data_IF_068047401172
#
_entry.id   IF_068047401172
#
_cell.length_a   1.000
_cell.length_b   1.000
_cell.length_c   1.000
_cell.angle_alpha   90.00
_cell.angle_beta   90.00
_cell.angle_gamma   90.00
#
_symmetry.space_group_name_H-M   'P 1'
#
loop_
_entity.id
_entity.type
_entity.pdbx_description
1 polymer ?
#
# COMPACT_ATOMS: atom_id res chain seq x y z
N UNK A 1 11.10 -19.64 -8.17
CA UNK A 1 10.87 -18.32 -9.19
C UNK A 1 10.60 -17.52 -7.86
N UNK A 2 11.20 -16.24 -7.60
CA UNK A 2 10.53 -15.08 -6.63
C UNK A 2 9.68 -14.47 -6.99
N UNK A 3 8.62 -14.03 -6.08
CA UNK A 3 7.49 -13.25 -6.19
C UNK A 3 7.96 -11.65 -6.18
N UNK A 4 7.12 -11.40 -6.71
CA UNK A 4 7.57 -10.01 -6.90
C UNK A 4 6.28 -9.38 -5.39
N UNK A 5 6.23 -8.33 -4.73
CA UNK A 5 5.99 -8.01 -3.75
C UNK A 5 6.27 -6.30 -3.88
N UNK A 6 4.64 -5.59 -4.13
CA UNK A 6 4.61 -4.10 -4.77
C UNK A 6 4.21 -3.32 -3.39
N UNK A 7 4.52 -2.55 -3.10
CA UNK A 7 4.36 -1.68 -1.83
C UNK A 7 4.58 -0.59 -2.34
N UNK A 8 3.23 0.11 -2.13
CA UNK A 8 2.80 0.87 -2.08
C UNK A 8 3.20 2.48 -1.22
N UNK A 9 3.73 3.86 -1.22
CA UNK A 9 3.79 4.59 -0.43
C UNK A 9 3.03 5.93 -0.96
N UNK A 10 2.73 6.61 0.48
CA UNK A 10 2.13 8.09 0.14
C UNK A 10 1.19 8.27 1.10
N UNK A 11 0.30 9.94 1.21
CA UNK A 11 -0.17 10.37 1.70
C UNK A 11 -2.07 9.79 1.03
N UNK A 12 -2.88 10.49 1.94
CA UNK A 12 -4.39 9.52 1.07
C UNK A 12 -4.64 10.22 -0.02
N UNK A 13 -5.61 9.87 -0.83
CA UNK A 13 -5.88 10.62 -2.23
C UNK A 13 -4.35 10.73 -3.29
N UNK A 14 -3.46 10.13 -2.82
CA UNK A 14 -2.39 9.88 -3.95
C UNK A 14 -2.21 9.29 -4.96
N UNK A 15 -3.32 7.83 -5.06
CA UNK A 15 -3.77 7.94 -6.43
C UNK A 15 -3.34 5.84 -6.32
N UNK A 16 -2.66 5.81 -5.13
CA UNK A 16 -2.33 3.96 -4.33
C UNK A 16 -3.37 2.74 -4.95
N UNK A 17 -4.23 3.41 -4.80
CA UNK A 17 -5.49 2.27 -5.00
C UNK A 17 -5.82 2.06 -6.18
N UNK A 18 -5.78 2.80 -6.74
CA UNK A 18 -6.28 3.19 -8.31
C UNK A 18 -4.99 2.59 -9.18
N UNK A 19 -4.11 3.15 -8.84
CA UNK A 19 -2.47 2.24 -9.46
C UNK A 19 -2.42 1.01 -8.96
N UNK A 20 -2.83 -0.06 -7.69
CA UNK A 20 -2.82 -1.18 -7.75
C UNK A 20 -3.93 -1.92 -8.48
N UNK A 21 -5.50 -0.88 -8.44
CA UNK A 21 -6.09 -1.58 -8.95
C UNK A 21 -5.52 -2.01 -11.04
N UNK A 22 -4.98 -0.75 -11.06
CA UNK A 22 -4.74 -0.80 -13.01
C UNK A 22 -3.52 -2.00 -12.97
N UNK A 23 -2.34 -1.89 -11.87
CA UNK A 23 -1.30 -2.72 -11.97
C UNK A 23 -2.08 -4.24 -11.95
N UNK A 24 -2.90 -5.07 -11.25
CA UNK A 24 -3.62 -6.35 -10.89
C UNK A 24 -4.27 -6.50 -12.38
N UNK A 25 -4.68 -5.82 -13.05
CA UNK A 25 -5.02 -6.01 -14.78
C UNK A 25 -4.45 -6.12 -15.67
N UNK A 26 -3.33 -5.68 -15.15
CA UNK A 26 -1.61 -5.74 -15.77
C UNK A 26 -1.00 -7.33 -15.73
N UNK A 27 -1.25 -7.16 -14.47
CA UNK A 27 -0.37 -8.74 -13.77
C UNK A 27 -1.07 -9.83 -13.09
N UNK A 28 -2.43 -10.41 -14.00
CA UNK A 28 -3.82 -10.93 -13.19
C UNK A 28 -3.00 -12.22 -12.50
N UNK A 29 -1.62 -12.03 -12.60
CA UNK A 29 -1.03 -13.17 -11.83
C UNK A 29 -0.59 -12.90 -9.73
N UNK A 30 -1.50 -11.66 -9.92
CA UNK A 30 -1.11 -10.88 -8.63
C UNK A 30 -2.52 -11.03 -7.56
N UNK A 31 -2.58 -10.28 -6.39
CA UNK A 31 -3.84 -9.59 -5.83
C UNK A 31 -3.28 -8.61 -4.68
N UNK A 32 -4.54 -7.63 -4.53
CA UNK A 32 -4.61 -6.74 -3.56
C UNK A 32 -4.70 -6.80 -2.68
N UNK A 33 -3.99 -6.69 -1.18
CA UNK A 33 -3.80 -6.42 0.04
C UNK A 33 -4.23 -5.18 0.62
N UNK A 34 -5.51 -4.53 0.48
CA UNK A 34 -5.72 -3.13 0.86
C UNK A 34 -6.39 -3.21 1.90
N UNK A 35 -5.86 -2.34 3.38
CA UNK A 35 -6.27 -2.35 4.82
C UNK A 35 -7.32 -1.65 5.01
N UNK A 36 -7.22 -0.83 3.93
CA UNK A 36 -8.93 -0.06 4.09
C UNK A 36 -10.09 -0.97 3.76
N UNK A 37 -9.98 -2.09 2.92
CA UNK A 37 -11.23 -3.28 2.88
C UNK A 37 -11.34 -3.93 4.06
N UNK A 38 -10.37 -4.05 4.78
CA UNK A 38 -10.62 -4.67 6.22
C UNK A 38 -11.09 -4.07 7.16
N UNK A 39 -10.72 -2.21 7.07
CA UNK A 39 -11.38 -1.70 7.86
C UNK A 39 -12.89 -1.33 7.50
N UNK A 40 -13.09 -1.15 6.46
CA UNK A 40 -14.64 -1.41 6.34
C UNK A 40 -15.44 -2.38 6.51
N UNK A 41 -14.82 -3.71 6.16
CA UNK A 41 -15.73 -4.75 6.46
C UNK A 41 -15.96 -4.84 8.03
N UNK A 42 -14.97 -4.85 9.02
CA UNK A 42 -14.95 -4.56 10.90
C UNK A 42 -16.04 -3.56 10.67
N UNK A 43 -15.81 -2.08 10.18
CA UNK A 43 -16.92 -1.18 10.67
C UNK A 43 -18.45 -1.66 10.23
N UNK A 44 -18.25 -2.39 9.29
CA UNK A 44 -19.59 -2.61 8.36
C UNK A 44 -20.30 -4.02 9.64
N UNK A 45 -19.48 -4.77 9.98
CA UNK A 45 -20.03 -6.16 10.60
C UNK A 45 -19.81 -6.68 12.03
N UNK A 46 -18.23 -5.77 12.32
CA UNK A 46 -17.78 -5.71 13.76
C UNK A 46 -17.46 -4.61 14.28
N UNK A 47 -18.31 -3.47 14.23
CA UNK A 47 -17.89 -2.28 15.05
C UNK A 47 -17.21 -2.47 16.35
N UNK A 48 -18.84 -3.55 17.23
CA UNK A 48 -18.12 -3.18 18.52
C UNK A 48 -17.12 -3.64 18.92
N UNK A 49 -16.41 -4.89 18.10
CA UNK A 49 -15.09 -5.40 18.43
C UNK A 49 -13.68 -4.29 18.16
N UNK A 50 -14.05 -3.04 17.55
CA UNK A 50 -12.98 -1.81 17.16
C UNK A 50 -12.51 -1.76 18.81
N UNK A 51 -11.17 -1.23 18.62
CA UNK A 51 -10.64 -0.94 19.97
C UNK A 51 -11.16 0.55 20.30
N UNK A 52 -11.15 1.26 20.79
CA UNK A 52 -11.73 3.09 21.29
C UNK A 52 -10.65 3.44 21.63
N UNK A 53 -9.23 3.15 21.92
CA UNK A 53 -7.55 3.22 21.31
C UNK A 53 -6.72 2.52 21.36
N UNK A 54 -5.59 3.40 20.94
CA UNK A 54 -4.55 2.29 20.33
C UNK A 54 -4.82 2.13 18.59
N UNK A 55 -4.06 1.09 18.43
CA UNK A 55 -3.31 0.46 17.30
C UNK A 55 -4.74 -0.82 17.19
N UNK A 56 -5.23 -0.64 15.81
CA UNK A 56 -6.77 -1.35 15.08
C UNK A 56 -6.10 -2.86 15.05
N UNK A 57 -6.06 -3.54 16.22
CA UNK A 57 -5.34 -4.99 16.22
C UNK A 57 -5.59 -5.58 15.37
N UNK A 58 -6.99 -5.79 15.57
CA UNK A 58 -8.38 -6.85 14.45
C UNK A 58 -7.89 -6.64 13.45
N UNK A 59 -7.96 -5.22 12.62
CA UNK A 59 -7.60 -5.04 10.98
C UNK A 59 -6.16 -5.35 10.76
N UNK A 60 -5.28 -4.94 11.57
CA UNK A 60 -3.58 -5.66 11.31
C UNK A 60 -3.51 -7.42 11.24
N UNK A 61 -4.18 -7.57 12.03
CA UNK A 61 -3.91 -9.37 12.67
C UNK A 61 -4.93 -9.92 11.06
N UNK A 62 -6.28 -9.30 10.52
CA UNK A 62 -7.10 -10.21 9.35
C UNK A 62 -5.76 -10.01 8.51
N UNK A 63 -5.32 -8.32 8.64
CA UNK A 63 -4.41 -8.23 7.22
C UNK A 63 -3.60 -9.02 7.23
N UNK A 64 -2.24 -9.41 8.22
CA UNK A 64 -1.57 -10.57 8.21
C UNK A 64 -2.18 -11.63 7.99
N UNK A 65 -2.94 -12.55 8.51
CA UNK A 65 -3.39 -13.79 8.27
C UNK A 65 -3.46 -13.90 6.69
N UNK A 66 -4.06 -12.69 5.85
CA UNK A 66 -4.67 -12.75 4.57
C UNK A 66 -3.25 -12.88 3.45
N UNK A 67 -2.22 -12.26 3.85
CA UNK A 67 -0.75 -12.14 3.28
C UNK A 67 -0.15 -13.46 3.44
N UNK A 68 -0.19 -13.91 4.81
CA UNK A 68 0.14 -15.41 5.57
C UNK A 68 -0.30 -16.19 4.55
N UNK A 69 -1.61 -16.26 4.52
CA UNK A 69 -2.38 -17.25 3.57
C UNK A 69 -1.94 -17.24 2.06
N UNK A 70 -1.75 -16.19 1.54
CA UNK A 70 -1.23 -16.31 0.35
C UNK A 70 0.02 -16.32 0.28
N UNK A 71 1.23 -16.20 1.23
CA UNK A 71 2.22 -16.44 0.84
C UNK A 71 2.51 -18.42 0.79
N UNK A 72 1.96 -18.62 1.48
CA UNK A 72 1.79 -20.20 2.31
C UNK A 72 1.18 -20.87 1.09
N UNK A 73 -0.22 -20.60 0.46
CA UNK A 73 -0.93 -21.26 -0.35
C UNK A 73 -1.32 -20.69 -1.83
N UNK A 74 -0.60 -19.73 -2.00
CA UNK A 74 0.08 -19.53 -3.59
C UNK A 74 1.14 -19.11 -4.22
N UNK A 75 0.66 -18.81 -5.20
CA UNK A 75 2.06 -18.54 -6.23
C UNK A 75 2.03 -16.81 -6.68
N UNK A 76 0.83 -16.13 -6.13
CA UNK A 76 0.21 -14.94 -6.61
C UNK A 76 1.83 -13.66 -6.05
N UNK A 77 1.76 -12.53 -6.98
CA UNK A 77 2.49 -11.36 -6.86
C UNK A 77 1.57 -11.00 -5.79
N UNK A 78 2.36 -9.85 -4.52
CA UNK A 78 1.44 -9.37 -3.48
C UNK A 78 1.29 -7.46 -4.11
N UNK A 79 0.07 -7.11 -3.86
CA UNK A 79 0.32 -5.65 -3.93
C UNK A 79 -0.11 -5.17 -2.49
N UNK A 80 1.08 -4.59 -2.04
CA UNK A 80 0.39 -4.22 -0.44
C UNK A 80 0.26 -2.63 -0.67
N UNK A 81 -0.96 -2.34 -0.84
CA UNK A 81 -1.66 -0.99 -0.70
C UNK A 81 -2.16 -0.23 0.60
N UNK A 82 -1.20 0.63 0.82
CA UNK A 82 -1.63 1.24 1.87
C UNK A 82 -0.74 2.46 2.25
N UNK A 83 -0.66 3.34 3.15
CA UNK A 83 -0.12 5.04 3.38
C UNK A 83 1.63 3.94 2.98
N UNK A 84 1.89 3.24 3.98
CA UNK A 84 3.42 2.57 4.37
C UNK A 84 4.72 3.59 4.41
N UNK A 85 3.98 4.74 4.99
CA UNK A 85 5.31 6.04 5.68
C UNK A 85 5.86 6.05 6.01
N UNK A 86 5.73 5.02 7.46
CA UNK A 86 6.40 4.97 8.46
C UNK A 86 7.73 3.94 7.99
N UNK A 87 8.93 4.78 8.01
CA UNK A 87 10.31 3.86 8.28
C UNK A 87 10.38 2.44 9.03
N UNK A 88 10.28 2.17 10.21
CA UNK A 88 10.23 0.96 10.73
C UNK A 88 8.93 0.00 10.44
N UNK A 89 7.89 0.20 9.49
CA UNK A 89 6.50 -0.08 9.31
C UNK A 89 7.16 -0.81 8.08
N UNK A 90 7.87 0.19 6.92
CA UNK A 90 8.68 -0.68 5.94
C UNK A 90 9.50 -1.66 6.19
N UNK A 91 10.77 -1.29 7.30
CA UNK A 91 11.30 -2.19 7.74
C UNK A 91 11.14 -3.22 7.91
N UNK A 92 9.86 -3.41 8.97
CA UNK A 92 9.34 -4.68 8.74
C UNK A 92 8.58 -5.71 7.57
N UNK A 93 7.82 -4.96 6.64
CA UNK A 93 7.28 -5.53 5.84
C UNK A 93 8.36 -5.81 4.61
N UNK A 94 9.82 -5.33 4.67
CA UNK A 94 10.80 -5.50 3.82
C UNK A 94 11.48 -6.38 4.43
N UNK A 95 11.79 -6.64 5.75
CA UNK A 95 12.90 -7.52 6.09
C UNK A 95 12.22 -8.89 7.09
N UNK A 96 11.40 -8.34 7.50
CA UNK A 96 10.16 -9.46 8.47
C UNK A 96 9.34 -10.52 7.44
N UNK A 97 8.45 -9.43 6.67
CA UNK A 97 7.45 -9.99 6.35
C UNK A 97 7.64 -10.65 4.76
N UNK A 98 8.84 -10.10 4.06
CA UNK A 98 8.83 -10.23 2.39
C UNK A 98 10.62 -10.27 2.84
N UNK A 99 11.39 -11.21 2.94
CA UNK A 99 12.72 -11.11 2.99
C UNK A 99 13.15 -11.49 1.83
N UNK A 100 14.44 -10.76 1.67
CA UNK A 100 14.98 -10.57 -0.03
C UNK A 100 15.51 -11.91 -1.05
N UNK A 101 15.63 -13.07 -0.08
CA UNK A 101 16.00 -14.19 -0.44
C UNK A 101 14.59 -14.84 -0.98
N UNK A 102 13.36 -14.70 -0.77
CA UNK A 102 12.09 -14.98 -1.09
C UNK A 102 11.16 -14.34 -2.67
N UNK A 103 11.64 -12.61 -2.09
CA UNK A 103 11.10 -11.84 -3.10
C UNK A 103 12.24 -10.92 -3.50
N UNK A 104 10.86 -10.26 -4.69
CA UNK A 104 11.54 -9.41 -4.96
C UNK A 104 11.13 -8.16 -5.16
N UNK A 105 11.50 -7.42 -4.02
CA UNK A 105 11.11 -6.24 -3.51
C UNK A 105 10.95 -4.96 -4.23
N UNK A 106 9.31 -4.62 -4.52
CA UNK A 106 9.38 -2.87 -5.22
C UNK A 106 8.84 -1.69 -4.44
N UNK A 107 9.23 -0.85 -4.16
CA UNK A 107 8.58 0.11 -3.79
C UNK A 107 8.06 1.14 -4.52
N UNK A 108 6.52 1.73 -4.15
CA UNK A 108 6.36 2.45 -5.45
C UNK A 108 5.60 3.70 -4.55
N UNK A 109 6.26 4.85 -4.62
CA UNK A 109 6.41 6.08 -3.83
C UNK A 109 5.26 7.44 -4.74
N UNK A 110 4.34 7.75 -4.30
CA UNK A 110 3.47 8.66 -4.40
C UNK A 110 4.12 9.93 -4.16
N UNK A 111 4.93 10.58 -4.33
CA UNK A 111 5.30 12.14 -4.36
C UNK A 111 4.43 12.83 -4.75
N UNK A 112 3.26 12.82 -4.41
CA UNK A 112 2.08 13.72 -4.93
C UNK A 112 2.17 14.83 -4.17
N UNK A 113 2.33 16.29 -5.12
CA UNK A 113 2.24 17.49 -4.51
C UNK A 113 1.09 17.98 -3.01
N UNK A 114 1.12 18.90 -2.31
CA UNK A 114 0.17 18.60 -1.66
C UNK A 114 -0.72 19.23 -1.90
N UNK A 115 -1.13 20.71 -2.71
CA UNK A 115 -2.28 21.12 -3.15
C UNK A 115 -3.10 20.21 -4.38
N UNK A 116 -2.36 19.16 -5.13
CA UNK A 116 -2.99 18.50 -5.66
C UNK A 116 -4.00 17.15 -5.00
N UNK A 117 -3.39 17.02 -4.18
CA UNK A 117 -3.62 15.84 -2.43
C UNK A 117 -5.26 16.82 -2.09
N UNK A 118 -5.29 18.29 -1.73
CA UNK A 118 -6.34 19.38 -1.13
C UNK A 118 -7.12 19.20 -2.29
N UNK A 119 -6.92 19.15 -3.67
CA UNK A 119 -7.85 19.29 -4.36
C UNK A 119 -8.85 17.90 -4.63
N UNK A 120 -8.21 17.06 -4.47
CA UNK A 120 -8.70 15.85 -4.71
C UNK A 120 -9.30 14.99 -3.48
N UNK A 121 -9.40 15.29 -2.75
CA UNK A 121 -9.35 15.29 -1.22
C UNK A 121 -10.81 15.88 -1.22
N UNK A 122 -10.99 17.34 -2.19
CA UNK A 122 -12.75 18.07 -1.63
C UNK A 122 -13.18 17.30 -2.76
N UNK A 123 -12.67 17.05 -3.70
CA UNK A 123 -13.97 15.62 -5.08
C UNK A 123 -13.70 14.22 -4.69
N UNK A 124 -13.27 13.83 -3.45
CA UNK A 124 -13.41 12.66 -3.06
C UNK A 124 -15.20 12.32 -2.76
N UNK A 125 -15.39 11.27 -3.79
CA UNK A 125 -17.14 10.71 -2.82
C UNK A 125 -16.53 9.49 -2.23
N UNK A 126 -15.20 8.71 -1.85
CA UNK A 126 -14.78 7.79 -1.16
C UNK A 126 -15.82 7.78 0.20
N UNK A 127 -16.14 6.59 0.16
CA UNK A 127 -16.33 6.14 1.65
C UNK A 127 -15.60 6.28 2.98
N UNK A 128 -16.69 7.14 3.71
CA UNK A 128 -15.32 7.07 5.32
C UNK A 128 -15.83 6.13 6.16
N UNK A 129 -16.48 5.00 6.14
CA UNK A 129 -16.96 4.13 6.74
C UNK A 129 -15.10 3.23 7.27
N UNK A 130 -14.35 3.75 6.21
CA UNK A 130 -12.98 2.79 6.47
C UNK A 130 -12.22 3.74 7.80
N UNK A 131 -12.86 4.68 8.41
CA UNK A 131 -12.62 5.66 9.63
C UNK A 131 -12.95 4.99 11.28
N UNK A 132 -12.01 4.85 12.33
CA UNK A 132 -12.32 4.45 13.54
C UNK A 132 -12.66 6.07 14.17
N UNK A 133 -13.63 6.08 14.90
CA UNK A 133 -14.63 7.31 15.48
C UNK A 133 -12.84 8.76 15.91
N UNK A 134 -12.02 8.44 15.63
CA UNK A 134 -10.63 9.87 15.53
C UNK A 134 -10.74 10.26 13.73
N UNK A 135 -11.37 10.34 13.35
CA UNK A 135 -11.79 11.04 12.05
C UNK A 135 -13.15 11.12 11.21
N UNK A 136 -12.92 12.50 10.90
CA UNK A 136 -14.37 12.88 10.25
C UNK A 136 -14.29 13.08 8.97
N UNK A 137 -13.39 12.89 8.55
CA UNK A 137 -12.87 13.32 7.02
C UNK A 137 -11.97 12.98 6.27
N UNK A 138 -11.37 12.98 5.15
CA UNK A 138 -10.48 12.60 4.65
C UNK A 138 -9.74 13.80 4.70
N UNK A 139 -10.09 14.88 4.78
CA UNK A 139 -9.27 16.34 5.09
C UNK A 139 -8.66 16.54 5.79
N UNK A 140 -9.24 15.82 6.86
CA UNK A 140 -8.57 15.90 8.33
C UNK A 140 -7.53 14.72 8.45
N UNK A 141 -7.41 14.03 8.02
CA UNK A 141 -6.40 12.64 7.62
C UNK A 141 -5.12 13.37 7.42
N UNK A 142 -5.44 13.81 5.77
CA UNK A 142 -4.40 14.52 5.15
C UNK A 142 -3.66 15.47 5.88
N UNK A 143 -4.66 16.52 6.70
CA UNK A 143 -4.02 16.98 7.28
C UNK A 143 -2.94 16.59 8.59
N UNK A 144 -3.16 15.61 8.73
CA UNK A 144 -2.74 15.14 10.12
C UNK A 144 -1.59 14.21 9.53
N UNK A 145 -1.50 13.59 8.23
CA UNK A 145 -0.40 13.24 7.35
C UNK A 145 0.44 14.35 7.26
N UNK A 146 0.29 15.51 6.81
CA UNK A 146 1.24 16.31 6.95
C UNK A 146 1.95 16.84 8.17
N UNK A 147 1.50 17.46 9.73
CA UNK A 147 1.86 17.27 10.67
C UNK A 147 2.94 16.57 10.86
N UNK A 148 1.95 14.94 11.07
CA UNK A 148 2.97 13.81 11.02
C UNK A 148 4.60 13.52 10.60
N UNK A 149 4.88 14.30 9.32
CA UNK A 149 6.18 14.59 8.33
C UNK A 149 7.32 14.92 9.71
N UNK A 150 6.78 15.66 11.09
CA UNK A 150 7.46 15.84 12.17
C UNK A 150 7.82 15.32 12.95
N UNK A 151 7.17 13.79 12.51
CA UNK A 151 8.10 12.63 13.25
C UNK A 151 9.29 11.71 12.92
N UNK A 152 9.96 11.66 13.12
CA UNK A 152 11.02 10.91 12.96
C UNK A 152 11.11 9.82 12.03
N UNK A 153 9.90 8.87 12.33
CA UNK A 153 9.91 7.73 11.24
C UNK A 153 8.86 8.01 9.87
N UNK A 154 8.90 8.86 9.48
CA UNK A 154 7.94 9.58 8.53
C UNK A 154 8.72 9.99 7.47
N UNK A 155 9.53 9.10 7.01
CA UNK A 155 10.59 9.54 6.03
C UNK A 155 10.49 9.21 4.60
N UNK A 156 10.59 9.32 3.87
CA UNK A 156 10.52 9.28 2.50
C UNK A 156 11.24 7.79 2.24
N UNK A 157 10.80 6.89 1.44
CA UNK A 157 12.21 5.76 1.08
C UNK A 157 13.02 6.00 -0.13
N UNK A 158 14.02 5.65 0.19
CA UNK A 158 15.23 6.01 -0.25
C UNK A 158 15.86 4.61 -1.38
N UNK A 159 16.43 4.71 -2.51
CA UNK A 159 16.92 3.97 -3.34
C UNK A 159 17.15 2.43 -2.85
N UNK A 160 17.84 2.57 -1.65
CA UNK A 160 18.74 1.35 -0.93
C UNK A 160 17.98 0.79 -0.01
N UNK A 161 16.31 0.89 0.17
CA UNK A 161 15.21 0.32 1.00
C UNK A 161 14.54 -0.71 0.57
N UNK A 162 14.65 -0.96 -1.11
CA UNK A 162 14.32 -2.33 -1.70
C UNK A 162 14.92 -2.66 -2.90
N UNK A 163 14.72 -3.53 -3.51
CA UNK A 163 15.52 -4.02 -4.56
C UNK A 163 15.01 -3.02 -5.95
N UNK A 164 14.14 -2.54 -5.84
CA UNK A 164 13.64 -1.25 -6.98
C UNK A 164 12.57 -0.05 -6.32
N UNK A 165 13.04 0.95 -6.67
CA UNK A 165 12.01 2.00 -6.38
C UNK A 165 12.20 2.73 -6.70
N UNK A 166 10.25 3.14 -7.32
CA UNK A 166 9.58 3.87 -8.30
C UNK A 166 8.64 4.85 -7.95
N UNK A 167 9.11 6.62 -8.46
CA UNK A 167 8.71 7.45 -7.75
C UNK A 167 7.63 8.00 -8.55
N UNK A 168 6.29 8.14 -8.51
CA UNK A 168 5.05 8.61 -9.22
C UNK A 168 4.62 9.90 -8.63
N UNK A 169 5.40 11.07 -8.99
CA UNK A 169 5.02 12.32 -8.92
C UNK A 169 3.47 13.24 -9.76
N UNK A 170 3.03 12.99 -10.57
CA UNK A 170 1.73 12.90 -11.56
C UNK A 170 1.35 11.87 -12.33
N UNK A 171 0.14 11.68 -13.07
CA UNK A 171 -0.71 10.66 -13.29
C UNK A 171 0.19 9.96 -14.72
N UNK A 172 1.04 11.35 -15.05
CA UNK A 172 1.69 10.31 -16.29
C UNK A 172 2.89 9.52 -16.16
N UNK A 173 3.12 9.49 -14.79
CA UNK A 173 3.88 8.54 -14.85
C UNK A 173 3.73 7.06 -13.97
N UNK A 174 1.98 6.71 -13.96
CA UNK A 174 1.49 5.85 -13.83
C UNK A 174 1.74 4.89 -14.85
N UNK A 175 1.47 4.78 -16.12
CA UNK A 175 1.40 3.72 -17.01
C UNK A 175 3.16 3.35 -17.29
N UNK A 176 3.76 3.80 -16.97
CA UNK A 176 5.38 3.87 -17.40
C UNK A 176 5.74 2.89 -16.04
N UNK A 177 5.22 3.11 -14.93
CA UNK A 177 5.74 2.46 -13.56
C UNK A 177 5.05 1.39 -13.76
N UNK A 178 3.59 0.99 -14.02
CA UNK A 178 3.11 -0.34 -14.43
C UNK A 178 3.42 -1.57 -15.32
N UNK A 179 3.65 -0.74 -16.80
CA UNK A 179 4.74 -1.69 -17.66
C UNK A 179 6.24 -1.80 -17.07
N UNK A 180 7.32 -1.32 -16.72
CA UNK A 180 8.01 -1.40 -15.83
C UNK A 180 7.91 -2.80 -14.92
N UNK A 181 6.93 -2.64 -14.03
CA UNK A 181 6.81 -3.62 -12.85
C UNK A 181 6.41 -4.71 -13.73
N UNK A 182 5.54 -4.96 -14.99
CA UNK A 182 5.06 -5.96 -15.41
C UNK A 182 6.01 -6.83 -16.38
N UNK A 183 7.11 -5.72 -16.42
CA UNK A 183 8.08 -6.29 -17.42
C UNK A 183 9.21 -6.88 -16.84
N UNK A 184 9.33 -6.35 -15.48
CA UNK A 184 10.40 -7.32 -14.39
C UNK A 184 9.50 -8.24 -13.84
N UNK A 185 8.69 -8.85 -13.42
CA UNK A 185 7.53 -9.61 -13.47
C UNK A 185 7.74 -10.89 -14.71
N UNK A 186 8.08 -10.57 -16.25
CA UNK A 186 8.08 -11.61 -16.89
C UNK A 186 9.53 -11.28 -16.77
N UNK A 187 10.41 -10.84 -16.41
CA UNK A 187 11.87 -11.47 -16.70
C UNK A 187 12.46 -12.57 -15.28
N UNK A 188 11.59 -12.37 -14.13
CA UNK A 188 11.69 -13.35 -12.89
C UNK A 188 11.08 -14.44 -13.50
N UNK A 189 9.96 -14.86 -13.83
CA UNK A 189 9.40 -15.76 -14.70
C UNK A 189 10.03 -16.31 -15.30
N UNK A 190 9.77 -17.67 -15.11
CA UNK A 190 10.56 -19.10 -15.86
C UNK A 190 9.66 -19.07 -17.09
N UNK A 191 10.69 -19.16 -18.32
CA UNK A 191 10.38 -19.05 -19.70
C UNK A 191 9.32 -20.07 -19.92
N UNK A 192 8.27 -20.40 -20.34
CA UNK A 192 7.69 -21.31 -20.64
C UNK A 192 8.42 -22.59 -21.35
N UNK A 193 9.31 -23.52 -20.71
CA UNK A 193 9.09 -24.64 -21.65
C UNK A 193 8.24 -25.39 -22.78
#
# INVERSE_FOLDING_TARGET
MKRLVIITVGKTHSGKTTFAKELEKELPNSFIMDQDNQAEFINTHYEKLQPTEGSNILKHGLSKFIVDYAKEHTNLHLIICNSNRSKNGRFYLLNEVFPQNEYIRILVHFAIPDDVLYERVGLSKRSTNIFRGNYSSFKEVLHRQQVKLLHEDVVDPIENGADYLFVIRNSKDVNSTILKIVHLAKEFSPTPK
#
